data_IF_587326195447
#
_entry.id   IF_587326195447
#
_cell.length_a   1.000
_cell.length_b   1.000
_cell.length_c   1.000
_cell.angle_alpha   90.00
_cell.angle_beta   90.00
_cell.angle_gamma   90.00
#
_symmetry.space_group_name_H-M   'P 1'
#
loop_
_entity.id
_entity.type
_entity.pdbx_description
1 polymer ?
#
# COMPACT_ATOMS: atom_id res chain seq x y z
N UNK A 1 4.79 -42.80 52.33
CA UNK A 1 5.18 -41.66 52.14
C UNK A 1 6.15 -41.37 52.18
N UNK A 2 7.58 -41.20 52.37
CA UNK A 2 8.49 -40.56 51.57
C UNK A 2 8.47 -40.67 49.74
N UNK A 3 7.81 -41.62 49.33
CA UNK A 3 8.22 -41.90 47.66
C UNK A 3 7.15 -41.20 47.33
N UNK A 4 5.60 -41.18 47.91
CA UNK A 4 4.52 -40.07 47.60
C UNK A 4 4.61 -38.86 47.57
N UNK A 5 5.46 -38.33 48.41
CA UNK A 5 5.86 -37.28 48.82
C UNK A 5 6.82 -36.67 47.32
N UNK A 6 7.90 -37.34 46.61
CA UNK A 6 9.01 -37.69 45.89
C UNK A 6 8.25 -36.94 44.80
N UNK A 7 7.49 -38.05 44.63
CA UNK A 7 6.55 -38.17 43.39
C UNK A 7 6.04 -36.65 43.13
N UNK A 8 5.22 -36.35 44.19
CA UNK A 8 4.10 -35.16 44.04
C UNK A 8 5.39 -34.22 43.65
N UNK A 9 6.22 -33.75 44.37
CA UNK A 9 7.59 -32.50 44.38
C UNK A 9 8.16 -32.57 43.03
N UNK A 10 7.95 -33.80 42.01
CA UNK A 10 8.26 -34.09 40.65
C UNK A 10 7.47 -33.29 39.59
N UNK A 11 6.31 -33.91 39.71
CA UNK A 11 4.90 -33.58 39.14
C UNK A 11 4.61 -31.99 39.20
N UNK A 12 5.36 -31.10 40.42
CA UNK A 12 5.31 -30.16 40.23
C UNK A 12 6.26 -29.35 39.55
N UNK A 13 7.49 -29.89 39.49
CA UNK A 13 8.19 -29.31 38.73
C UNK A 13 8.03 -29.43 37.43
N UNK A 14 7.93 -30.56 37.06
CA UNK A 14 7.14 -31.24 35.41
C UNK A 14 5.93 -30.11 34.74
N UNK A 15 5.84 -29.52 35.79
CA UNK A 15 4.06 -28.88 35.11
C UNK A 15 4.98 -27.30 33.77
N UNK A 16 5.01 -28.39 32.92
CA UNK A 16 5.08 -27.65 31.68
C UNK A 16 4.56 -26.25 31.60
N UNK A 17 5.16 -24.87 32.12
CA UNK A 17 4.06 -23.36 31.57
C UNK A 17 4.25 -23.37 30.35
N UNK A 18 2.86 -24.38 30.06
CA UNK A 18 2.88 -23.72 28.54
C UNK A 18 2.68 -22.49 28.08
N UNK A 19 3.14 -22.11 27.17
CA UNK A 19 3.63 -20.64 27.07
C UNK A 19 2.25 -19.79 26.93
N UNK A 20 2.23 -18.68 28.01
CA UNK A 20 1.14 -18.21 28.30
C UNK A 20 0.95 -17.52 27.01
N UNK A 21 0.04 -17.67 25.46
CA UNK A 21 -0.55 -17.43 24.33
C UNK A 21 -1.31 -16.23 25.10
N UNK A 22 -1.06 -14.81 25.09
CA UNK A 22 -1.74 -13.89 25.64
C UNK A 22 -2.55 -13.88 24.24
N UNK A 23 -4.08 -14.33 24.49
CA UNK A 23 -5.22 -14.07 23.20
C UNK A 23 -4.72 -12.67 22.59
N UNK A 24 -4.31 -12.08 21.81
CA UNK A 24 -4.41 -11.09 21.17
C UNK A 24 -5.56 -10.73 20.43
N UNK A 25 -6.31 -10.50 20.98
CA UNK A 25 -7.75 -9.84 19.92
C UNK A 25 -7.76 -8.68 18.76
N UNK A 26 -7.64 -9.27 17.86
CA UNK A 26 -7.85 -9.15 16.43
C UNK A 26 -8.56 -8.03 15.70
N UNK A 27 -10.45 -8.18 16.26
CA UNK A 27 -11.44 -7.72 15.96
C UNK A 27 -11.18 -6.27 16.10
N UNK A 28 -10.49 -5.23 16.45
CA UNK A 28 -10.49 -3.96 16.53
C UNK A 28 -8.70 -3.59 16.04
N UNK A 29 -8.63 -2.43 16.04
CA UNK A 29 -6.88 -1.91 16.07
C UNK A 29 -7.59 -0.36 16.20
N UNK A 30 -6.66 0.23 17.69
CA UNK A 30 -6.46 1.57 17.87
C UNK A 30 -4.72 2.55 17.25
N UNK A 31 -5.79 3.37 16.43
CA UNK A 31 -4.69 3.78 15.15
C UNK A 31 -4.71 6.00 15.96
N UNK A 32 -3.40 6.24 16.15
CA UNK A 32 -2.98 7.49 16.85
C UNK A 32 -2.70 8.14 15.51
N UNK A 33 -3.77 9.00 15.45
CA UNK A 33 -3.38 9.73 14.42
C UNK A 33 -2.00 11.21 15.22
N UNK A 34 -1.20 11.85 14.64
CA UNK A 34 0.23 12.49 15.06
C UNK A 34 -0.34 13.85 13.77
N UNK A 35 -0.68 14.76 14.56
CA UNK A 35 -0.92 16.11 13.67
C UNK A 35 0.60 16.72 12.62
N UNK A 36 0.67 16.94 11.72
CA UNK A 36 1.94 16.71 10.63
C UNK A 36 2.24 18.11 10.26
N UNK A 37 1.06 19.20 9.96
CA UNK A 37 1.54 20.05 9.36
C UNK A 37 -0.17 21.25 10.24
N UNK A 38 -0.15 22.17 9.64
CA UNK A 38 -0.55 23.21 10.69
C UNK A 38 -2.49 22.96 10.00
N UNK A 39 -3.00 22.85 8.92
CA UNK A 39 -3.53 22.51 8.10
C UNK A 39 -4.44 20.61 8.19
N UNK A 40 -3.33 19.99 8.72
CA UNK A 40 -3.87 18.60 8.88
C UNK A 40 -4.76 18.38 9.78
N UNK A 41 -5.70 17.86 9.70
CA UNK A 41 -7.19 17.52 10.56
C UNK A 41 -7.67 15.85 10.88
N UNK A 42 -8.03 15.57 11.84
CA UNK A 42 -8.19 14.34 12.34
C UNK A 42 -9.27 13.71 11.06
N UNK A 43 -10.01 14.77 10.71
CA UNK A 43 -11.19 13.71 9.26
C UNK A 43 -10.32 14.17 8.19
N UNK A 44 -9.29 14.87 8.25
CA UNK A 44 -8.47 14.68 6.60
C UNK A 44 -7.75 13.55 6.79
N UNK A 45 -7.06 13.52 7.99
CA UNK A 45 -6.86 11.97 8.17
C UNK A 45 -7.64 10.65 7.96
N UNK A 46 -8.54 10.73 8.70
CA UNK A 46 -9.53 9.53 8.60
C UNK A 46 -9.91 9.68 6.99
N UNK A 47 -10.41 10.83 6.31
CA UNK A 47 -10.28 10.26 4.81
C UNK A 47 -9.10 9.43 3.96
N UNK A 48 -7.91 10.07 4.30
CA UNK A 48 -6.71 9.07 4.14
C UNK A 48 -6.97 8.11 4.50
N UNK A 49 -6.93 7.64 5.43
CA UNK A 49 -7.30 5.99 5.62
C UNK A 49 -8.38 5.44 5.26
N UNK A 50 -9.16 6.03 5.07
CA UNK A 50 -10.42 5.49 4.04
C UNK A 50 -9.98 5.12 2.66
N UNK A 51 -9.13 5.99 2.06
CA UNK A 51 -8.31 5.87 0.66
C UNK A 51 -7.49 4.60 1.00
N UNK A 52 -6.37 4.50 1.46
CA UNK A 52 -5.37 3.85 1.97
C UNK A 52 -5.92 2.36 1.91
N UNK A 53 -7.18 2.11 2.84
CA UNK A 53 -8.23 1.02 2.91
C UNK A 53 -8.41 0.42 1.32
N UNK A 54 -9.23 1.30 0.89
CA UNK A 54 -9.66 1.28 -0.33
C UNK A 54 -8.48 0.83 -1.40
N UNK A 55 -7.51 1.21 -1.22
CA UNK A 55 -6.57 0.71 -2.36
C UNK A 55 -5.91 -0.55 -2.14
N UNK A 56 -5.88 -0.22 -0.96
CA UNK A 56 -5.96 -2.55 -0.91
C UNK A 56 -6.85 -3.27 -0.98
N UNK A 57 -8.12 -2.95 -0.88
CA UNK A 57 -8.61 -4.13 -1.63
C UNK A 57 -10.40 -4.41 -0.78
N UNK A 58 -10.19 -2.80 -0.07
CA UNK A 58 -11.64 -2.80 1.26
C UNK A 58 -12.43 -2.14 0.20
N UNK A 59 -13.82 -2.81 0.28
CA UNK A 59 -15.12 -2.61 0.07
C UNK A 59 -15.92 -1.47 0.67
N UNK A 60 -15.48 -0.44 1.51
CA UNK A 60 -16.16 0.40 2.37
C UNK A 60 -16.47 1.87 1.91
N UNK A 61 -17.37 2.39 2.38
CA UNK A 61 -18.03 3.34 2.69
C UNK A 61 -17.40 3.44 4.34
N UNK A 62 -16.83 4.49 4.45
CA UNK A 62 -16.77 5.07 6.24
C UNK A 62 -17.99 5.29 6.58
N UNK A 63 -18.77 4.32 6.87
CA UNK A 63 -20.04 4.86 7.50
C UNK A 63 -19.17 4.92 8.72
N UNK A 64 -18.23 6.25 9.06
CA UNK A 64 -17.13 6.33 10.11
C UNK A 64 -18.09 5.79 11.35
N UNK A 65 -19.28 6.30 11.97
CA UNK A 65 -19.86 5.76 12.83
C UNK A 65 -19.88 4.01 13.14
N UNK A 66 -20.09 3.07 12.11
CA UNK A 66 -20.12 1.79 12.25
C UNK A 66 -18.58 1.35 12.27
N UNK A 67 -17.97 1.63 11.22
CA UNK A 67 -16.43 0.88 11.09
C UNK A 67 -15.46 1.55 11.66
N UNK A 68 -15.11 2.91 11.64
CA UNK A 68 -14.14 3.77 12.48
C UNK A 68 -14.64 4.83 13.47
N UNK A 69 -14.60 4.66 14.78
CA UNK A 69 -15.02 5.74 15.84
C UNK A 69 -13.96 6.58 15.67
N UNK A 70 -13.96 7.67 15.92
CA UNK A 70 -12.97 8.74 16.23
C UNK A 70 -13.13 8.98 17.59
N UNK A 71 -12.20 9.24 18.22
CA UNK A 71 -12.09 9.77 19.59
C UNK A 71 -10.63 10.69 19.54
N UNK A 72 -10.99 12.19 19.57
CA UNK A 72 -9.83 12.76 19.77
C UNK A 72 -8.73 12.82 18.54
N UNK A 73 -7.97 12.29 19.01
CA UNK A 73 -6.72 12.06 17.90
C UNK A 73 -6.50 10.33 17.84
N UNK A 74 -7.54 9.72 17.82
CA UNK A 74 -7.49 7.90 18.17
C UNK A 74 -8.39 7.75 16.94
N UNK A 75 -8.14 7.23 16.13
CA UNK A 75 -9.34 5.96 15.35
C UNK A 75 -9.48 4.89 15.90
N UNK A 76 -10.69 4.34 16.12
CA UNK A 76 -10.84 2.67 16.08
C UNK A 76 -11.13 1.91 15.09
N UNK A 77 -10.57 1.19 14.83
CA UNK A 77 -11.33 0.65 13.24
C UNK A 77 -11.46 -0.52 13.70
N UNK A 78 -12.88 -1.39 13.13
CA UNK A 78 -13.21 -2.42 13.17
C UNK A 78 -12.74 -3.62 12.58
N UNK A 79 -11.81 -4.18 12.72
CA UNK A 79 -10.69 -5.19 11.79
C UNK A 79 -11.60 -5.65 10.41
N UNK A 80 -12.89 -6.63 11.00
CA UNK A 80 -13.58 -7.83 10.42
C UNK A 80 -14.44 -6.93 9.75
N UNK A 81 -14.66 -5.72 9.72
CA UNK A 81 -16.22 -4.73 9.31
C UNK A 81 -15.75 -4.21 8.38
N UNK A 82 -14.12 -4.09 7.90
CA UNK A 82 -13.89 -2.91 6.16
C UNK A 82 -13.95 -3.63 4.91
N UNK A 83 -14.80 -4.36 5.14
CA UNK A 83 -14.97 -5.28 3.67
C UNK A 83 -13.94 -5.62 2.71
N UNK A 84 -13.13 -6.54 3.47
CA UNK A 84 -12.29 -7.11 2.19
C UNK A 84 -12.72 -8.17 2.18
N UNK A 85 -12.35 -9.11 1.59
CA UNK A 85 -12.10 -10.34 1.18
C UNK A 85 -11.86 -11.32 2.19
N UNK A 86 -12.71 -12.47 2.45
CA UNK A 86 -11.97 -13.92 3.22
C UNK A 86 -10.47 -14.15 3.69
N UNK A 87 -10.02 -13.80 2.41
CA UNK A 87 -8.26 -14.11 2.20
C UNK A 87 -7.58 -12.76 2.44
N UNK A 88 -8.13 -11.48 2.27
CA UNK A 88 -7.49 -10.02 2.60
C UNK A 88 -7.50 -9.73 4.40
N UNK A 89 -8.51 -10.51 4.92
CA UNK A 89 -9.17 -10.40 5.82
C UNK A 89 -7.71 -11.26 6.83
N UNK A 90 -7.53 -12.50 6.67
CA UNK A 90 -6.44 -13.28 7.02
C UNK A 90 -5.31 -12.96 7.22
N UNK A 91 -4.67 -12.04 6.01
CA UNK A 91 -3.65 -11.25 6.14
C UNK A 91 -3.58 -9.95 6.74
N UNK A 92 -4.75 -9.46 6.50
CA UNK A 92 -4.73 -8.04 7.61
C UNK A 92 -4.68 -8.55 9.26
N UNK A 93 -5.48 -9.72 9.58
CA UNK A 93 -5.54 -10.12 11.11
C UNK A 93 -3.76 -10.48 11.17
N UNK A 94 -2.77 -10.86 10.42
CA UNK A 94 -1.31 -11.17 10.91
C UNK A 94 -1.16 -10.08 11.07
N UNK A 95 -1.19 -9.02 9.89
CA UNK A 95 -0.48 -7.60 9.96
C UNK A 95 -0.38 -6.86 11.42
N UNK A 96 -2.19 -7.33 12.21
CA UNK A 96 -2.53 -6.31 13.29
C UNK A 96 -1.78 -7.48 14.50
N UNK A 97 -1.81 -8.72 14.48
CA UNK A 97 -0.98 -9.32 15.53
C UNK A 97 -0.16 -8.96 15.58
N UNK A 98 0.99 -8.96 14.22
CA UNK A 98 2.50 -8.02 14.34
C UNK A 98 2.26 -7.03 14.93
N UNK A 99 1.29 -6.47 14.59
CA UNK A 99 1.71 -4.77 15.34
C UNK A 99 1.60 -4.79 16.56
N UNK A 100 0.58 -5.33 17.50
CA UNK A 100 0.16 -5.82 18.43
C UNK A 100 1.00 -6.18 19.53
N UNK A 101 1.86 -6.94 18.76
CA UNK A 101 2.86 -7.52 19.52
C UNK A 101 4.20 -6.79 20.04
N UNK A 102 4.42 -4.84 19.34
CA UNK A 102 5.36 -4.41 19.36
C UNK A 102 5.46 -3.87 20.55
N UNK A 103 6.69 -3.89 21.20
CA UNK A 103 6.77 -2.85 22.22
C UNK A 103 5.86 -1.73 21.75
N UNK A 104 5.81 -0.58 20.95
CA UNK A 104 5.33 0.83 20.97
C UNK A 104 3.64 -0.25 21.34
N UNK A 105 3.49 -0.57 20.89
CA UNK A 105 1.73 -1.20 21.02
C UNK A 105 1.64 -1.42 21.93
N UNK A 106 2.20 -2.44 22.40
CA UNK A 106 1.73 -2.68 24.17
C UNK A 106 1.85 -1.57 25.07
N UNK A 107 2.94 -0.71 24.82
CA UNK A 107 3.08 0.48 25.72
C UNK A 107 1.77 1.50 25.80
N UNK A 108 1.57 1.88 24.19
CA UNK A 108 0.81 3.17 23.85
C UNK A 108 -0.90 2.46 23.40
N UNK A 109 -0.72 1.69 23.18
CA UNK A 109 -2.35 0.36 22.81
C UNK A 109 -2.68 1.63 21.53
N UNK A 110 -1.65 1.73 20.98
CA UNK A 110 -2.51 2.65 19.59
C UNK A 110 -1.02 1.88 18.62
N UNK A 111 -0.79 2.33 17.27
CA UNK A 111 0.60 2.49 16.40
C UNK A 111 0.04 3.65 15.76
N UNK A 112 0.67 4.16 15.25
CA UNK A 112 0.63 5.42 14.28
C UNK A 112 0.44 5.68 12.82
N UNK A 113 -0.81 6.70 12.62
CA UNK A 113 -1.53 6.14 11.69
C UNK A 113 -0.49 6.17 9.90
N UNK A 114 0.11 7.21 10.04
CA UNK A 114 1.30 6.82 8.99
C UNK A 114 2.36 5.74 8.67
N UNK A 115 2.76 5.55 9.91
CA UNK A 115 3.60 4.28 10.12
C UNK A 115 2.40 2.97 9.47
N UNK A 116 0.89 2.98 9.79
CA UNK A 116 -0.14 1.88 9.54
C UNK A 116 -0.18 2.11 8.01
N UNK A 117 -0.07 3.47 7.65
CA UNK A 117 -0.18 4.05 5.95
C UNK A 117 0.70 2.79 5.00
N UNK A 118 1.45 3.26 5.84
CA UNK A 118 3.42 2.81 5.34
C UNK A 118 3.17 1.22 5.23
N UNK A 119 2.61 0.28 6.35
CA UNK A 119 3.06 -1.07 6.37
C UNK A 119 1.95 -1.75 5.34
N UNK A 120 0.79 -0.84 4.95
CA UNK A 120 -0.16 -1.29 3.90
C UNK A 120 0.31 -1.07 2.18
N UNK A 121 0.61 -0.18 1.72
CA UNK A 121 1.03 0.55 0.81
C UNK A 121 2.59 0.70 0.23
N UNK A 122 3.51 0.82 1.08
CA UNK A 122 4.84 0.33 1.35
C UNK A 122 5.49 -0.63 0.91
N UNK A 123 5.01 -1.99 1.45
CA UNK A 123 5.27 -3.41 0.87
C UNK A 123 4.68 -3.75 0.30
N UNK A 124 5.15 -4.19 -1.10
CA UNK A 124 4.40 -4.56 -1.85
C UNK A 124 3.95 -6.10 -2.17
N UNK A 125 4.62 -7.12 -1.13
CA UNK A 125 4.24 -7.79 -0.18
C UNK A 125 2.38 -8.32 0.67
N UNK A 126 2.56 -6.97 1.14
CA UNK A 126 1.50 -6.47 1.67
C UNK A 126 0.60 -6.07 0.66
N UNK A 127 0.72 -5.09 -0.29
CA UNK A 127 -0.25 -4.76 -0.70
C UNK A 127 -0.61 -5.76 -1.83
N UNK A 128 -0.02 -6.60 -2.37
CA UNK A 128 -0.20 -7.66 -3.02
C UNK A 128 -1.07 -8.92 -2.30
N UNK A 129 -1.15 -9.28 -1.18
CA UNK A 129 -1.61 -10.34 -0.57
C UNK A 129 -2.64 -9.14 -0.11
N UNK A 130 -2.72 -8.44 0.21
CA UNK A 130 -3.98 -7.91 0.60
C UNK A 130 -5.44 -7.57 -1.19
N UNK A 131 -4.90 -6.93 -1.73
CA UNK A 131 -5.14 -6.96 -2.80
C UNK A 131 -5.40 -8.28 -4.02
N UNK A 132 -5.17 -9.67 -3.32
CA UNK A 132 -5.11 -11.19 -4.02
C UNK A 132 -4.52 -10.95 -5.50
N UNK A 133 -3.16 -10.23 -5.44
CA UNK A 133 -2.42 -10.42 -6.40
C UNK A 133 -2.27 -11.76 -6.92
N UNK A 134 -2.27 -12.21 -8.39
CA UNK A 134 -1.93 -13.60 -8.59
C UNK A 134 -0.61 -13.31 -8.74
N UNK A 135 0.32 -15.15 -8.34
CA UNK A 135 1.89 -14.90 -8.18
C UNK A 135 2.58 -14.76 -9.19
N UNK A 136 1.99 -15.37 -10.65
CA UNK A 136 1.97 -15.28 -12.04
C UNK A 136 1.02 -14.85 -13.52
N UNK A 137 1.67 -14.35 -13.94
CA UNK A 137 1.26 -13.84 -15.22
C UNK A 137 -0.15 -14.73 -15.62
N UNK A 138 0.62 -16.00 -15.57
CA UNK A 138 -0.45 -17.13 -16.40
C UNK A 138 -1.82 -17.13 -15.47
N UNK A 139 -1.20 -17.12 -14.19
CA UNK A 139 -2.79 -17.45 -13.31
C UNK A 139 -3.77 -16.14 -13.43
N UNK A 140 -2.86 -14.92 -13.64
CA UNK A 140 -4.12 -13.50 -13.73
C UNK A 140 -4.59 -13.94 -15.10
N UNK A 141 -3.82 -14.44 -16.11
CA UNK A 141 -4.48 -14.27 -17.73
C UNK A 141 -5.65 -15.17 -17.35
N UNK A 142 -5.49 -16.42 -16.91
CA UNK A 142 -6.95 -17.17 -17.05
C UNK A 142 -7.87 -17.00 -16.52
N UNK A 143 -8.54 -15.76 -15.53
CA UNK A 143 -9.52 -15.24 -15.76
C UNK A 143 -10.19 -14.32 -16.70
N UNK A 144 -8.96 -13.85 -17.87
CA UNK A 144 -9.11 -13.18 -19.18
C UNK A 144 -8.83 -13.74 -20.14
N UNK A 145 -10.59 -13.10 -21.26
CA UNK A 145 -10.25 -13.27 -22.36
C UNK A 145 -9.67 -12.08 -23.51
N UNK A 146 -8.51 -12.08 -23.68
CA UNK A 146 -7.45 -10.94 -24.43
C UNK A 146 -8.01 -10.84 -25.96
N UNK A 147 -7.69 -9.64 -26.11
CA UNK A 147 -8.28 -9.00 -27.45
C UNK A 147 -6.91 -9.58 -28.25
N UNK A 148 -7.55 -10.52 -29.64
CA UNK A 148 -6.59 -10.44 -30.43
C UNK A 148 -5.61 -9.30 -31.23
N UNK A 149 -6.23 -7.97 -30.95
CA UNK A 149 -5.88 -6.77 -31.39
C UNK A 149 -5.28 -6.33 -30.18
N UNK A 150 -3.89 -5.40 -30.50
CA UNK A 150 -2.96 -4.87 -29.21
C UNK A 150 -2.64 -3.65 -29.35
N UNK A 151 -2.34 -2.87 -28.99
CA UNK A 151 -1.78 -1.40 -28.61
C UNK A 151 -0.24 -1.69 -28.73
N UNK A 152 0.97 -0.76 -29.25
CA UNK A 152 2.08 -0.24 -29.30
C UNK A 152 2.24 1.55 -29.01
N UNK A 153 3.39 1.25 -28.07
CA UNK A 153 4.10 2.25 -26.93
C UNK A 153 5.07 2.54 -28.01
N UNK A 154 5.81 3.61 -28.51
CA UNK A 154 7.10 3.53 -28.73
C UNK A 154 8.00 4.71 -27.80
N UNK A 155 6.96 5.69 -28.07
CA UNK A 155 7.27 7.29 -26.81
C UNK A 155 6.73 6.99 -25.62
N UNK A 156 6.92 6.24 -24.62
CA UNK A 156 6.38 6.21 -22.73
C UNK A 156 7.37 7.10 -22.42
N UNK A 157 6.34 7.79 -21.00
CA UNK A 157 6.94 8.72 -20.01
C UNK A 157 7.66 7.94 -19.19
N UNK A 158 7.16 6.46 -19.03
CA UNK A 158 7.36 5.53 -18.02
C UNK A 158 8.27 4.61 -18.21
N UNK A 159 8.42 4.31 -19.26
CA UNK A 159 9.11 2.92 -19.96
C UNK A 159 10.54 3.67 -20.73
N UNK A 160 11.26 2.71 -20.81
CA UNK A 160 12.38 3.69 -21.55
C UNK A 160 12.88 2.90 -22.65
N UNK A 161 11.85 1.71 -22.94
CA UNK A 161 11.49 0.74 -24.05
C UNK A 161 10.64 1.15 -24.66
N UNK A 162 10.12 0.20 -25.86
CA UNK A 162 8.89 -0.19 -26.64
C UNK A 162 7.82 -0.89 -25.84
N UNK A 163 6.69 -0.57 -25.67
CA UNK A 163 5.59 -1.37 -25.10
C UNK A 163 4.45 -1.89 -26.19
N UNK A 164 4.12 -3.61 -25.76
CA UNK A 164 2.94 -3.99 -26.02
C UNK A 164 2.10 -4.13 -25.66
N UNK A 165 0.73 -3.30 -25.73
CA UNK A 165 -0.64 -3.14 -24.81
C UNK A 165 -1.66 -4.20 -25.19
N UNK A 166 -1.79 -5.24 -23.86
CA UNK A 166 -2.98 -6.30 -24.41
C UNK A 166 -4.08 -5.67 -23.43
N UNK A 167 -5.02 -6.46 -23.75
CA UNK A 167 -6.07 -5.96 -23.12
C UNK A 167 -6.72 -6.60 -23.37
N UNK A 168 -8.04 -6.88 -22.34
CA UNK A 168 -9.67 -7.88 -22.43
C UNK A 168 -10.28 -6.68 -22.94
N UNK A 169 -12.02 -7.06 -23.09
CA UNK A 169 -12.76 -6.56 -23.04
C UNK A 169 -13.58 -6.02 -21.65
N UNK A 170 -14.42 -4.86 -21.30
CA UNK A 170 -14.96 -4.77 -20.09
C UNK A 170 -15.94 -5.34 -20.13
N UNK A 171 -15.84 -6.37 -18.95
CA UNK A 171 -17.38 -6.79 -18.08
C UNK A 171 -17.34 -6.08 -16.42
N UNK A 172 -18.24 -5.38 -16.37
CA UNK A 172 -18.52 -4.44 -15.63
C UNK A 172 -17.28 -3.79 -14.81
N UNK A 173 -16.91 -4.14 -13.61
CA UNK A 173 -15.21 -4.10 -12.76
C UNK A 173 -14.56 -4.84 -13.49
N UNK A 174 -14.49 -5.93 -14.11
CA UNK A 174 -13.77 -6.84 -14.49
C UNK A 174 -12.62 -6.64 -16.10
N UNK A 175 -11.90 -5.97 -15.95
CA UNK A 175 -10.85 -5.93 -17.33
C UNK A 175 -9.64 -5.53 -16.69
N UNK A 176 -8.38 -6.50 -17.74
CA UNK A 176 -7.25 -6.75 -17.41
C UNK A 176 -6.64 -5.69 -18.42
N UNK A 177 -5.51 -5.19 -18.44
CA UNK A 177 -4.50 -4.30 -19.44
C UNK A 177 -3.24 -4.69 -18.65
N UNK A 178 -2.10 -5.25 -19.66
CA UNK A 178 -0.85 -5.83 -19.83
C UNK A 178 0.58 -4.55 -20.72
N UNK A 179 1.14 -4.42 -20.41
CA UNK A 179 1.81 -3.89 -20.87
C UNK A 179 3.04 -4.77 -20.54
N UNK A 180 4.10 -5.29 -22.06
CA UNK A 180 4.93 -6.06 -21.79
C UNK A 180 6.06 -5.18 -22.63
N UNK A 181 7.16 -4.73 -21.66
CA UNK A 181 8.17 -4.17 -21.87
C UNK A 181 9.27 -4.64 -22.85
N UNK A 182 9.34 -4.46 -23.72
CA UNK A 182 9.98 -5.10 -24.99
C UNK A 182 11.29 -4.08 -25.76
N UNK A 183 12.67 -5.22 -25.99
CA UNK A 183 13.71 -4.54 -26.98
C UNK A 183 12.80 -4.82 -28.51
N UNK A 184 12.48 -3.57 -29.38
CA UNK A 184 11.92 -3.11 -30.05
C UNK A 184 12.84 -3.85 -31.45
N UNK A 185 13.60 -4.36 -31.13
CA UNK A 185 14.51 -5.07 -32.22
C UNK A 185 14.58 -6.55 -32.17
N UNK A 186 14.96 -7.16 -31.20
CA UNK A 186 15.28 -8.16 -30.80
C UNK A 186 13.80 -9.23 -30.33
N UNK A 187 12.93 -8.39 -29.91
CA UNK A 187 11.57 -8.73 -29.17
C UNK A 187 11.82 -9.42 -28.13
N UNK A 188 13.24 -9.03 -26.95
CA UNK A 188 13.46 -9.85 -26.23
C UNK A 188 11.90 -8.93 -24.79
N UNK A 189 11.58 -9.83 -24.11
CA UNK A 189 10.99 -8.89 -23.11
C UNK A 189 11.33 -8.97 -21.92
N UNK A 190 11.34 -8.13 -21.27
CA UNK A 190 12.11 -7.24 -20.08
C UNK A 190 10.71 -7.72 -18.56
N UNK A 191 10.19 -6.96 -18.74
CA UNK A 191 9.04 -7.37 -17.90
C UNK A 191 8.01 -7.21 -17.99
N UNK A 192 6.67 -7.06 -17.25
CA UNK A 192 5.45 -7.08 -17.50
C UNK A 192 4.83 -5.95 -15.87
N UNK A 193 4.00 -4.98 -16.40
CA UNK A 193 2.97 -4.22 -15.98
C UNK A 193 2.03 -4.62 -15.90
N UNK A 194 1.02 -4.87 -15.07
CA UNK A 194 -0.73 -5.25 -15.46
C UNK A 194 -1.46 -4.03 -14.62
N UNK A 195 -2.83 -3.41 -15.05
CA UNK A 195 -3.94 -2.80 -14.17
C UNK A 195 -5.25 -4.01 -14.58
N UNK A 196 -5.48 -3.78 -13.39
CA UNK A 196 -6.57 -4.69 -13.04
C UNK A 196 -7.74 -4.07 -12.51
N UNK A 197 -8.61 -3.64 -12.99
CA UNK A 197 -10.01 -3.03 -12.28
C UNK A 197 -10.87 -4.16 -11.19
N UNK A 198 -10.61 -3.41 -9.73
CA UNK A 198 -11.22 -4.19 -8.33
C UNK A 198 -12.83 -3.92 -8.53
N UNK A 199 -13.79 -5.01 -7.64
CA UNK A 199 -14.75 -4.50 -7.36
C UNK A 199 -15.35 -3.54 -6.78
N UNK A 200 -14.12 -3.16 -5.76
CA UNK A 200 -14.06 -1.83 -5.02
C UNK A 200 -13.96 -0.31 -5.89
N UNK A 201 -13.65 -0.64 -7.15
CA UNK A 201 -13.84 0.14 -8.08
C UNK A 201 -12.38 1.02 -7.91
N UNK A 202 -11.36 0.28 -7.19
CA UNK A 202 -9.40 0.37 -7.51
C UNK A 202 -8.90 -0.06 -8.05
N UNK A 203 -7.94 0.11 -8.72
CA UNK A 203 -7.02 -0.31 -9.95
C UNK A 203 -5.83 -1.24 -9.06
N UNK A 204 -5.81 -2.43 -9.37
CA UNK A 204 -4.88 -3.42 -8.82
C UNK A 204 -3.92 -3.38 -10.10
N UNK A 205 -2.41 -3.15 -9.17
CA UNK A 205 -0.93 -2.85 -9.91
C UNK A 205 -0.23 -4.46 -9.35
N UNK A 206 0.09 -4.49 -10.84
CA UNK A 206 0.67 -6.10 -10.55
C UNK A 206 2.50 -5.76 -11.72
N UNK A 207 3.17 -6.37 -10.74
CA UNK A 207 5.03 -6.22 -11.71
C UNK A 207 4.84 -7.62 -12.21
N UNK A 208 5.71 -8.15 -13.16
CA UNK A 208 6.26 -9.34 -12.83
C UNK A 208 7.41 -9.55 -13.58
N UNK A 209 8.29 -10.57 -13.52
CA UNK A 209 9.61 -10.37 -14.34
C UNK A 209 9.37 -11.32 -16.19
N UNK A 210 10.52 -11.18 -16.26
CA UNK A 210 10.67 -11.95 -17.89
C UNK A 210 9.99 -13.21 -18.03
N UNK A 211 9.60 -13.72 -16.91
CA UNK A 211 9.34 -15.24 -16.74
C UNK A 211 7.37 -15.03 -16.23
N UNK A 212 7.32 -14.24 -16.01
CA UNK A 212 5.97 -13.41 -15.68
C UNK A 212 5.79 -14.09 -14.22
N UNK A 213 6.69 -14.29 -13.73
CA UNK A 213 6.67 -14.18 -11.82
C UNK A 213 6.52 -12.71 -11.10
N UNK A 214 5.69 -13.12 -10.27
CA UNK A 214 5.34 -11.20 -9.94
C UNK A 214 6.56 -10.75 -9.02
N UNK A 215 7.43 -10.04 -9.48
CA UNK A 215 8.32 -9.12 -8.15
C UNK A 215 7.94 -7.69 -7.43
N UNK A 216 8.80 -7.29 -6.34
CA UNK A 216 8.29 -6.78 -5.91
C UNK A 216 8.50 -4.80 -6.33
N UNK A 217 9.23 -4.87 -7.30
CA UNK A 217 9.90 -3.21 -7.78
C UNK A 217 10.06 -4.00 -8.64
N UNK A 218 10.08 -3.32 -9.93
CA UNK A 218 10.17 -3.05 -11.67
C UNK A 218 11.96 -2.98 -11.78
N UNK A 219 12.46 -2.91 -12.82
CA UNK A 219 13.76 -3.07 -12.75
C UNK A 219 13.78 -1.27 -13.55
N UNK A 220 14.83 -0.54 -13.09
CA UNK A 220 14.91 0.96 -13.58
C UNK A 220 15.51 1.29 -14.86
N UNK A 221 16.23 -0.07 -14.99
CA UNK A 221 17.14 -0.46 -16.54
C UNK A 221 15.90 -0.10 -17.50
N UNK A 222 14.84 -0.69 -17.11
CA UNK A 222 13.60 -0.82 -18.41
C UNK A 222 12.53 0.55 -18.08
N UNK A 223 12.42 0.47 -16.47
CA UNK A 223 11.15 1.42 -17.05
C UNK A 223 11.47 2.57 -15.26
N UNK A 224 10.59 3.08 -15.20
CA UNK A 224 10.38 4.14 -14.33
C UNK A 224 9.27 4.27 -12.83
N UNK A 225 8.68 3.10 -13.16
CA UNK A 225 7.28 2.44 -12.51
C UNK A 225 7.49 2.40 -10.87
N UNK A 226 8.92 1.90 -10.70
CA UNK A 226 9.12 1.75 -9.05
C UNK A 226 8.27 0.43 -8.58
N UNK A 227 7.36 0.79 -7.67
CA UNK A 227 6.87 -0.09 -6.53
C UNK A 227 4.97 -0.29 -7.16
N UNK A 228 3.92 -1.07 -6.55
CA UNK A 228 2.80 -0.53 -6.78
C UNK A 228 2.23 0.69 -6.40
N UNK A 229 3.14 0.99 -4.96
CA UNK A 229 2.94 2.38 -4.73
C UNK A 229 2.39 3.62 -5.34
N UNK A 230 3.86 3.42 -5.97
CA UNK A 230 4.09 4.42 -7.24
C UNK A 230 3.35 4.76 -8.50
N UNK A 231 2.64 3.22 -8.80
CA UNK A 231 1.92 3.20 -9.86
C UNK A 231 0.46 3.36 -9.40
N UNK A 232 -0.06 3.99 -8.07
CA UNK A 232 -1.21 4.14 -7.57
C UNK A 232 -1.21 5.80 -7.51
N UNK A 233 0.01 6.07 -7.44
CA UNK A 233 -0.08 7.80 -7.60
C UNK A 233 0.08 8.24 -8.97
N UNK A 234 0.95 7.80 -9.72
CA UNK A 234 1.05 7.84 -11.44
C UNK A 234 -0.40 7.45 -12.03
N UNK A 235 -1.36 6.79 -11.82
CA UNK A 235 -2.50 6.64 -12.40
C UNK A 235 -3.59 7.80 -11.52
N UNK A 236 -3.33 8.26 -10.18
CA UNK A 236 -4.23 9.02 -9.76
C UNK A 236 -6.02 7.94 -9.68
N UNK A 237 -5.88 6.86 -8.99
CA UNK A 237 -6.64 5.66 -9.05
C UNK A 237 -7.61 5.48 -11.09
N UNK A 238 -6.84 6.14 -11.94
CA UNK A 238 -7.29 6.15 -12.88
C UNK A 238 -7.02 5.34 -14.38
N UNK A 239 -7.47 4.68 -15.14
CA UNK A 239 -6.56 4.68 -16.35
C UNK A 239 -6.37 5.60 -16.95
N UNK A 240 -5.25 5.76 -17.46
CA UNK A 240 -4.01 6.89 -17.62
C UNK A 240 -4.31 6.67 -19.39
N UNK A 241 -4.71 7.81 -19.99
CA UNK A 241 -4.36 8.31 -21.66
C UNK A 241 -3.00 7.94 -21.87
N UNK A 242 -3.05 7.97 -23.40
CA UNK A 242 -1.45 8.43 -24.19
C UNK A 242 -1.24 9.83 -23.82
N UNK A 243 -0.23 10.23 -23.66
CA UNK A 243 0.73 11.64 -22.83
C UNK A 243 1.62 11.97 -24.19
N UNK A 244 2.00 11.40 -24.95
CA UNK A 244 2.57 11.64 -25.85
C UNK A 244 2.60 10.85 -27.35
N UNK A 245 3.00 11.61 -28.57
CA UNK A 245 2.85 11.30 -29.39
C UNK A 245 3.38 10.14 -29.72
N UNK A 246 2.91 8.80 -30.63
CA UNK A 246 3.05 7.51 -30.86
C UNK A 246 3.53 7.80 -32.32
N UNK A 247 4.13 6.54 -33.00
CA UNK A 247 3.46 6.34 -34.16
C UNK A 247 2.85 4.98 -34.09
N UNK A 248 2.19 4.69 -35.79
CA UNK A 248 1.52 3.90 -35.72
C UNK A 248 2.77 2.53 -36.46
N UNK A 249 2.40 1.72 -35.79
CA UNK A 249 3.14 -0.07 -36.55
C UNK A 249 2.50 -0.99 -36.49
N UNK A 250 2.98 -1.30 -37.75
CA UNK A 250 1.94 -2.58 -38.60
C UNK A 250 2.05 -3.68 -37.72
N UNK A 251 0.73 -4.01 -37.88
CA UNK A 251 0.37 -5.32 -37.22
C UNK A 251 -0.24 -5.05 -35.58
N UNK A 252 -0.58 -3.85 -35.00
CA UNK A 252 -0.88 -3.24 -34.15
C UNK A 252 -2.17 -2.13 -33.93
N UNK A 253 -2.97 -1.58 -33.16
CA UNK A 253 -3.84 -0.72 -33.46
C UNK A 253 -3.11 0.45 -33.83
N UNK A 254 -4.03 1.45 -34.34
CA UNK A 254 -3.40 2.74 -35.09
C UNK A 254 -3.38 3.44 -33.28
N UNK A 255 -2.35 4.46 -33.45
CA UNK A 255 -2.51 5.08 -32.31
C UNK A 255 -3.81 6.11 -31.56
N UNK A 256 -4.13 6.42 -32.90
CA UNK A 256 -6.11 7.13 -32.31
C UNK A 256 -7.00 5.57 -31.73
N UNK A 257 -7.12 4.51 -32.21
CA UNK A 257 -7.68 3.74 -32.08
C UNK A 257 -7.35 2.85 -30.22
N UNK A 258 -6.24 2.89 -30.04
CA UNK A 258 -5.84 2.20 -28.94
C UNK A 258 -5.92 3.62 -28.19
N UNK A 259 -5.67 4.41 -28.35
CA UNK A 259 -6.24 6.07 -27.71
C UNK A 259 -7.89 5.89 -27.22
N UNK A 260 -8.66 5.83 -28.17
CA UNK A 260 -10.14 5.73 -28.31
C UNK A 260 -10.52 4.25 -26.99
N UNK A 261 -9.59 3.39 -27.05
CA UNK A 261 -10.16 2.39 -25.99
C UNK A 261 -9.50 2.75 -24.89
N UNK A 262 -8.20 2.84 -25.03
CA UNK A 262 -8.12 3.42 -23.49
C UNK A 262 -9.26 4.67 -22.88
N UNK A 263 -9.64 5.76 -23.83
CA UNK A 263 -10.76 7.15 -23.21
C UNK A 263 -12.05 5.81 -22.95
N UNK A 264 -12.36 5.10 -23.62
CA UNK A 264 -13.73 4.74 -23.23
C UNK A 264 -13.56 3.63 -21.93
N UNK A 265 -12.43 2.65 -21.99
CA UNK A 265 -12.23 1.78 -20.77
C UNK A 265 -12.32 2.77 -19.53
N UNK A 266 -11.42 4.08 -19.31
CA UNK A 266 -11.37 4.98 -18.07
C UNK A 266 -13.00 5.61 -18.21
N UNK A 267 -13.98 5.91 -19.01
CA UNK A 267 -14.83 6.45 -18.88
C UNK A 267 -16.20 5.62 -18.59
N UNK A 268 -15.82 4.14 -18.68
CA UNK A 268 -16.50 3.02 -17.98
C UNK A 268 -16.34 3.02 -16.74
N UNK A 269 -15.06 2.95 -16.56
CA UNK A 269 -14.87 2.83 -14.91
C UNK A 269 -15.03 4.39 -14.23
N UNK A 270 -15.20 5.29 -14.58
CA UNK A 270 -15.77 6.12 -13.98
C UNK A 270 -17.11 5.98 -14.01
N UNK A 271 -18.19 5.37 -14.59
CA UNK A 271 -19.33 5.38 -14.96
C UNK A 271 -19.54 4.62 -13.77
N UNK A 272 -18.92 2.92 -13.86
CA UNK A 272 -18.66 2.02 -12.73
C UNK A 272 -18.88 2.47 -10.81
N UNK A 273 -17.67 3.47 -11.08
CA UNK A 273 -17.50 3.99 -9.87
C UNK A 273 -18.54 4.76 -9.18
N UNK A 274 -19.35 5.34 -9.82
CA UNK A 274 -20.38 6.62 -9.43
C UNK A 274 -21.97 5.02 -8.84
N UNK A 275 -21.76 4.38 -9.79
CA UNK A 275 -22.81 3.07 -8.96
C UNK A 275 -22.29 2.21 -7.32
N UNK A 276 -21.00 2.56 -7.42
CA UNK A 276 -20.82 1.90 -6.09
C UNK A 276 -21.53 2.50 -4.70
N UNK A 277 -22.34 2.11 -4.52
CA UNK A 277 -22.83 2.94 -2.99
C UNK A 277 -21.51 1.94 -2.17
N UNK A 278 -21.60 2.50 -1.08
CA UNK A 278 -20.84 2.38 0.03
C UNK A 278 -19.04 1.71 -0.07
N UNK A 279 -18.68 3.26 -1.23
CA UNK A 279 -17.12 3.03 -1.42
C UNK A 279 -16.38 4.64 -0.75
N UNK A 280 -15.40 4.78 -1.03
CA UNK A 280 -15.00 6.53 -1.16
C UNK A 280 -15.59 7.38 -2.26
N UNK A 281 -15.60 8.30 -1.91
CA UNK A 281 -15.64 9.03 -2.86
C UNK A 281 -15.18 9.63 -4.16
N UNK A 282 -15.52 8.62 -5.00
CA UNK A 282 -14.52 8.60 -6.41
C UNK A 282 -15.02 10.11 -6.90
N UNK A 283 -16.07 10.99 -6.62
CA UNK A 283 -16.20 12.26 -7.60
C UNK A 283 -15.01 13.57 -6.91
N UNK A 284 -14.19 13.18 -5.42
CA UNK A 284 -13.69 13.82 -4.97
C UNK A 284 -12.58 13.32 -5.39
N UNK A 285 -11.74 14.28 -6.37
CA UNK A 285 -10.66 13.64 -7.65
C UNK A 285 -9.27 13.93 -6.46
N UNK A 286 -8.81 14.94 -5.76
CA UNK A 286 -7.85 15.09 -4.74
C UNK A 286 -7.76 14.97 -3.34
N UNK A 287 -9.07 13.46 -2.91
CA UNK A 287 -8.97 13.13 -1.36
C UNK A 287 -7.53 12.33 -1.42
N UNK A 288 -6.83 11.32 -2.42
CA UNK A 288 -5.63 10.39 -2.44
C UNK A 288 -5.11 10.75 -1.79
N UNK A 289 -4.49 12.14 -2.09
CA UNK A 289 -3.45 12.90 -1.36
C UNK A 289 -3.43 12.89 -0.32
N UNK A 290 -4.52 12.99 0.36
CA UNK A 290 -4.46 12.71 1.76
C UNK A 290 -4.10 11.77 2.48
N UNK A 291 -3.96 10.40 1.33
CA UNK A 291 -3.09 9.11 2.06
C UNK A 291 -1.64 9.37 1.54
N UNK A 292 -1.61 10.44 0.63
CA UNK A 292 0.05 10.19 0.57
C UNK A 292 0.69 11.35 1.47
N UNK A 293 0.13 12.65 1.90
CA UNK A 293 0.50 13.40 2.97
C UNK A 293 0.51 12.32 4.37
N UNK A 294 -0.40 11.33 4.75
CA UNK A 294 0.10 10.76 5.75
C UNK A 294 1.29 9.83 5.97
N UNK A 295 1.34 9.12 4.69
CA UNK A 295 2.84 8.26 5.16
C UNK A 295 3.79 9.20 4.67
N UNK A 296 3.94 10.13 3.56
CA UNK A 296 5.23 10.94 3.18
C UNK A 296 5.05 11.57 4.75
N UNK A 297 4.40 12.43 5.49
CA UNK A 297 4.69 12.94 6.71
C UNK A 297 5.41 11.75 7.91
N UNK A 298 5.33 10.92 7.95
CA UNK A 298 5.70 9.52 8.79
C UNK A 298 6.96 9.18 8.09
N UNK A 299 7.43 8.93 6.90
CA UNK A 299 8.93 8.63 6.37
C UNK A 299 9.46 9.48 6.25
N UNK A 300 9.40 11.41 6.59
CA UNK A 300 9.89 12.52 6.67
C UNK A 300 8.94 13.51 7.87
N UNK A 301 9.02 12.96 8.91
CA UNK A 301 8.64 13.97 10.01
C UNK A 301 9.62 15.55 9.82
N UNK A 302 8.55 15.91 10.56
CA UNK A 302 9.10 17.40 11.31
C UNK A 302 9.58 16.97 12.56
N UNK A 303 9.99 17.89 13.45
CA UNK A 303 10.58 17.81 14.96
C UNK A 303 9.16 18.05 15.72
N UNK A 304 8.07 18.82 14.91
CA UNK A 304 6.65 18.51 16.09
C UNK A 304 5.94 17.64 15.57
N UNK A 305 6.05 16.54 14.44
CA UNK A 305 5.28 15.34 14.08
C UNK A 305 6.00 14.54 15.38
N UNK A 306 7.08 14.56 15.33
CA UNK A 306 7.83 13.36 16.56
C UNK A 306 7.59 13.66 17.69
N UNK A 307 7.48 14.99 18.11
CA UNK A 307 7.32 15.24 19.51
C UNK A 307 6.42 14.69 20.18
N UNK A 308 4.96 14.73 18.74
CA UNK A 308 3.65 14.11 19.18
C UNK A 308 3.66 12.22 19.45
N UNK A 309 4.35 11.98 18.03
CA UNK A 309 4.64 10.47 17.83
C UNK A 309 5.34 10.20 19.11
N UNK A 310 6.25 10.75 19.64
CA UNK A 310 7.40 10.20 20.96
C UNK A 310 7.00 10.97 22.28
N UNK A 311 5.62 11.73 22.28
CA UNK A 311 5.42 12.02 23.47
C UNK A 311 6.24 12.75 24.36
N UNK A 312 7.04 13.73 23.85
CA UNK A 312 7.96 14.17 24.15
C UNK A 312 7.89 15.83 23.98
N UNK A 313 8.51 16.87 24.22
CA UNK A 313 8.46 17.93 24.44
C UNK A 313 9.52 17.99 22.71
N UNK A 314 9.10 19.24 21.53
CA UNK A 314 9.60 19.62 20.79
C UNK A 314 11.15 20.49 20.84
N UNK A 315 11.61 20.56 22.29
CA UNK A 315 12.88 21.09 22.41
C UNK A 315 13.62 20.21 22.50
N UNK A 316 13.38 19.19 23.44
CA UNK A 316 13.64 17.24 23.64
C UNK A 316 14.07 16.62 22.17
N UNK A 317 13.06 16.79 21.18
CA UNK A 317 13.29 15.92 20.20
C UNK A 317 14.51 16.84 18.97
N UNK A 318 14.45 18.05 18.98
CA UNK A 318 15.47 18.47 18.66
C UNK A 318 17.24 18.66 19.19
N UNK A 319 16.84 18.55 20.56
CA UNK A 319 18.04 18.26 21.22
C UNK A 319 18.74 16.91 20.65
N UNK A 320 18.38 15.83 20.71
CA UNK A 320 18.09 14.06 20.53
C UNK A 320 18.60 14.30 19.06
N UNK A 321 18.06 15.35 18.42
CA UNK A 321 18.31 15.35 16.78
C UNK A 321 19.05 16.29 15.97
N UNK A 322 19.93 16.92 16.80
CA UNK A 322 21.37 17.45 17.11
C UNK A 322 22.58 16.75 16.01
N UNK A 323 22.31 17.85 15.11
CA UNK A 323 23.45 17.20 13.96
C UNK A 323 22.89 16.65 12.81
N UNK A 324 21.53 16.00 12.77
CA UNK A 324 21.14 15.66 11.68
C UNK A 324 20.78 16.96 10.81
N UNK A 325 20.94 16.02 9.20
CA UNK A 325 20.11 17.38 8.31
C UNK A 325 18.97 17.12 8.38
N UNK A 326 17.83 18.00 7.93
CA UNK A 326 16.89 18.41 7.50
C UNK A 326 17.03 18.57 6.03
N UNK A 327 15.60 18.47 4.90
CA UNK A 327 15.51 18.86 3.97
C UNK A 327 14.10 19.34 3.93
N UNK A 328 13.37 19.80 2.74
CA UNK A 328 12.12 20.13 2.02
C UNK A 328 11.97 19.26 1.24
N UNK A 329 10.13 18.87 1.42
CA UNK A 329 9.71 17.60 0.37
C UNK A 329 9.43 18.33 -0.89
N UNK A 330 10.01 18.23 -2.00
CA UNK A 330 9.55 18.49 -3.29
C UNK A 330 8.23 18.66 -3.70
N UNK A 331 7.52 17.88 -3.73
CA UNK A 331 6.03 17.79 -4.47
C UNK A 331 5.36 18.93 -3.21
N UNK A 332 5.52 18.75 -1.34
CA UNK A 332 4.79 19.44 -0.80
C UNK A 332 5.95 20.18 0.73
N UNK A 333 6.36 21.57 -0.17
CA UNK A 333 7.51 22.35 0.47
C UNK A 333 6.65 22.70 2.11
N UNK A 334 5.28 22.78 1.50
CA UNK A 334 4.82 23.50 2.69
C UNK A 334 4.94 22.77 4.27
N UNK A 335 4.85 21.42 4.24
CA UNK A 335 5.96 20.54 5.36
C UNK A 335 6.97 20.92 6.15
N UNK A 336 7.67 22.10 5.50
CA UNK A 336 8.92 22.68 6.08
C UNK A 336 10.32 21.77 6.57
N UNK A 337 10.61 21.84 7.00
CA UNK A 337 11.98 21.22 7.79
C UNK A 337 11.55 19.68 8.33
N UNK A 338 12.13 18.74 7.52
CA UNK A 338 11.93 16.98 7.60
C UNK A 338 13.29 16.33 7.64
N UNK A 339 12.78 15.49 9.01
CA UNK A 339 13.68 14.70 8.79
C UNK A 339 14.11 13.43 7.82
N UNK A 340 14.77 12.27 7.42
CA UNK A 340 14.64 10.87 7.01
C UNK A 340 13.91 10.32 7.78
N UNK A 341 12.83 9.67 8.24
CA UNK A 341 12.75 8.36 9.11
C UNK A 341 13.80 7.36 9.53
N UNK A 342 14.90 6.67 8.10
CA UNK A 342 15.75 5.83 8.23
C UNK A 342 16.93 6.40 9.35
N UNK A 343 16.89 7.72 9.40
CA UNK A 343 17.95 8.75 10.71
C UNK A 343 17.62 9.43 12.08
N UNK A 344 16.17 9.02 11.86
CA UNK A 344 15.63 9.63 13.16
C UNK A 344 14.94 7.90 13.90
N UNK A 345 14.74 7.03 13.24
CA UNK A 345 14.39 5.77 14.14
C UNK A 345 15.11 5.40 14.84
N UNK A 346 16.66 5.26 14.93
CA UNK A 346 17.53 4.75 16.45
C UNK A 346 17.62 5.52 17.58
N UNK A 347 16.14 7.04 17.36
CA UNK A 347 16.30 7.98 18.14
C UNK A 347 14.82 7.47 19.07
N UNK A 348 14.21 6.58 18.49
CA UNK A 348 12.93 6.63 18.77
C UNK A 348 12.86 5.80 19.80
N UNK A 349 12.16 6.43 20.95
CA UNK A 349 11.87 5.88 22.48
C UNK A 349 11.32 4.55 22.52
N UNK A 350 10.55 3.59 21.78
CA UNK A 350 9.73 3.01 21.79
C UNK A 350 10.00 2.22 20.41
N UNK A 351 10.13 0.59 20.25
CA UNK A 351 10.31 -0.24 19.21
C UNK A 351 9.38 -0.16 18.72
N UNK A 352 8.40 0.28 17.13
CA UNK A 352 7.21 0.36 16.70
C UNK A 352 7.68 -1.13 16.00
N UNK A 353 6.41 -1.95 14.66
CA UNK A 353 6.97 -2.33 13.67
C UNK A 353 7.21 -1.87 12.85
N UNK A 354 8.70 -2.37 11.85
CA UNK A 354 9.44 -2.01 10.72
C UNK A 354 8.94 -1.54 9.75
N UNK A 355 8.84 -0.51 8.74
CA UNK A 355 8.15 -0.27 7.55
C UNK A 355 9.19 -0.51 6.35
N UNK A 356 8.68 -0.41 5.73
CA UNK A 356 9.40 -0.26 4.19
C UNK A 356 10.32 1.12 4.31
N UNK A 357 11.44 1.44 3.24
CA UNK A 357 11.91 3.11 3.60
C UNK A 357 11.19 3.48 2.68
N UNK A 358 10.40 3.08 1.75
CA UNK A 358 10.11 3.86 0.48
C UNK A 358 8.91 3.34 0.19
N UNK A 359 7.79 4.16 -0.30
CA UNK A 359 6.52 4.07 -0.84
C UNK A 359 6.43 3.60 -2.51
N UNK A 360 7.46 4.58 -2.83
CA UNK A 360 7.24 4.60 -4.55
C UNK A 360 8.50 4.06 -5.13
N UNK A 361 9.69 3.65 -4.26
CA UNK A 361 11.16 3.03 -4.92
C UNK A 361 11.27 1.91 -4.51
N UNK A 362 12.15 1.01 -4.74
CA UNK A 362 13.08 0.34 -3.91
C UNK A 362 14.01 0.72 -3.10
N UNK A 363 13.89 0.36 -1.91
CA UNK A 363 14.48 1.16 -0.81
C UNK A 363 15.65 -0.50 -0.18
N UNK A 364 16.03 0.10 0.65
CA UNK A 364 17.72 -0.37 1.09
C UNK A 364 17.15 -1.41 2.40
N UNK A 365 15.85 -0.89 3.11
CA UNK A 365 14.94 -1.63 4.05
C UNK A 365 13.29 -1.88 3.36
N UNK A 366 13.20 -3.47 3.22
CA UNK A 366 11.95 -3.57 2.53
C UNK A 366 11.20 -5.01 3.61
N UNK A 367 10.21 -5.03 4.11
CA UNK A 367 9.73 -5.46 4.89
C UNK A 367 8.36 -6.24 4.85
N UNK A 368 8.63 -7.67 4.82
CA UNK A 368 7.52 -8.70 4.56
C UNK A 368 7.22 -9.19 5.94
N UNK A 369 5.91 -8.72 6.65
CA UNK A 369 5.53 -9.54 7.61
C UNK A 369 4.71 -10.47 7.62
N UNK A 370 4.26 -10.99 6.50
CA UNK A 370 3.27 -12.16 6.09
C UNK A 370 4.31 -13.31 6.53
N UNK A 371 5.59 -13.42 6.11
CA UNK A 371 6.29 -14.53 6.24
C UNK A 371 6.72 -14.78 7.47
N UNK A 372 6.39 -16.00 8.18
CA UNK A 372 7.23 -16.64 9.47
C UNK A 372 8.94 -16.33 9.59
N UNK A 373 8.62 -15.52 11.19
CA UNK A 373 10.25 -15.28 11.14
C UNK A 373 10.75 -16.38 11.20
N UNK A 374 11.74 -16.78 10.48
CA UNK A 374 12.66 -17.55 10.29
C UNK A 374 13.80 -17.44 11.40
#
# INVERSE_FOLDING_TARGET
>A
MRTTILLLITCLLVSCKSPYTEDIEVTFLKIKWNKSYEEDTIDKAVIGLEWALSYVGANTPCNASKNMQVSENTITLQTQNIGFSPTANKVFEKLILKIKKTEAYRKNKTIDLGRFITLLLASPEHYYALIETPKTLKQLKENYTLNPQKGYINNSSIGLQDRVIYFSEASEFNQLWISEEIDSITKIIYEFETIELLKNGQLRFGIYDEKGIRKNVADKKHTKAGKPGKCIWCHESNLNQLFRDQKDVNGFLTTEALQQKMIAARDTFHANKKQLKYNVDYSKKQQHTLTELLYISFLEPSSQRLSLEWQMEEREVKKKLKGLKTHQHHEFPFLGDLYHRIDVAPFSPLKAIAVSGDVREHSTQEVNHLTSDK
#
